data_IF_001224511554
#
_entry.id   IF_001224511554
#
_cell.length_a   1.000
_cell.length_b   1.000
_cell.length_c   1.000
_cell.angle_alpha   90.00
_cell.angle_beta   90.00
_cell.angle_gamma   90.00
#
_symmetry.space_group_name_H-M   'P 1'
#
loop_
_entity.id
_entity.type
_entity.pdbx_description
1 polymer ?
#
# COMPACT_ATOMS: atom_id res chain seq x y z
N UNK A 1 -3.44 -15.10 15.41
CA UNK A 1 -3.89 -14.71 14.26
C UNK A 1 -2.85 -13.53 13.47
N UNK A 2 -2.14 -13.86 12.60
CA UNK A 2 -1.17 -13.30 12.19
C UNK A 2 -2.04 -11.63 11.71
N UNK A 3 -1.41 -10.43 13.01
CA UNK A 3 -2.02 -9.28 12.52
C UNK A 3 -1.57 -8.16 11.28
N UNK A 4 -0.09 -8.64 10.84
CA UNK A 4 0.61 -8.20 10.07
C UNK A 4 0.40 -8.53 8.22
N UNK A 5 0.00 -9.21 8.23
CA UNK A 5 -0.70 -9.76 6.85
C UNK A 5 -1.03 -8.45 5.93
N UNK A 6 -2.19 -7.81 6.74
CA UNK A 6 -2.82 -6.85 6.42
C UNK A 6 -2.39 -5.19 6.05
N UNK A 7 -1.28 -5.33 6.83
CA UNK A 7 -0.30 -4.38 6.85
C UNK A 7 0.96 -4.27 5.77
N UNK A 8 1.04 -5.40 5.53
CA UNK A 8 1.66 -5.79 4.22
C UNK A 8 1.33 -5.99 3.19
N UNK A 9 0.22 -6.46 2.84
CA UNK A 9 -0.50 -6.17 1.67
C UNK A 9 -0.97 -4.51 1.31
N UNK A 10 -1.01 -4.13 2.39
CA UNK A 10 -1.71 -2.13 2.18
C UNK A 10 -0.11 -1.70 2.22
N UNK A 11 0.74 -1.80 2.33
CA UNK A 11 1.90 -1.38 1.80
C UNK A 11 2.92 -2.09 0.33
N UNK A 12 2.24 -3.15 0.50
CA UNK A 12 2.39 -3.23 -1.41
C UNK A 12 1.64 -2.68 -2.51
N UNK A 13 0.28 -2.51 -2.01
CA UNK A 13 -0.76 -1.87 -2.88
C UNK A 13 0.16 -0.39 -2.87
N UNK A 14 0.40 0.18 -1.79
CA UNK A 14 0.92 1.38 -2.38
C UNK A 14 2.75 1.71 -2.83
N UNK A 15 3.26 0.84 -2.73
CA UNK A 15 4.64 0.57 -3.14
C UNK A 15 5.33 1.01 -3.88
N UNK A 16 4.12 1.53 -5.58
CA UNK A 16 4.55 2.79 -6.59
C UNK A 16 4.86 4.12 -6.32
N UNK A 17 4.51 4.70 -5.09
CA UNK A 17 4.35 5.68 -4.96
C UNK A 17 5.83 6.27 -5.05
N UNK A 18 6.11 7.80 -5.95
CA UNK A 18 7.74 8.14 -5.98
C UNK A 18 7.99 8.76 -4.75
N UNK A 19 7.51 9.14 -3.68
CA UNK A 19 7.83 9.69 -2.80
C UNK A 19 8.62 7.80 -2.07
N UNK A 20 8.05 6.92 -2.12
CA UNK A 20 8.46 5.80 -1.64
C UNK A 20 9.95 5.68 -1.86
N UNK A 21 9.96 5.44 -2.99
CA UNK A 21 11.26 5.39 -3.76
C UNK A 21 12.13 6.42 -3.96
N UNK A 22 11.80 7.84 -3.38
CA UNK A 22 12.75 8.48 -3.15
C UNK A 22 13.24 8.65 -1.95
N UNK A 23 12.63 8.05 -1.20
CA UNK A 23 13.05 7.84 0.26
C UNK A 23 13.90 6.81 0.72
N UNK A 24 13.73 5.59 -0.10
CA UNK A 24 14.48 4.39 -0.46
C UNK A 24 15.35 4.79 -1.08
N UNK A 25 15.70 5.44 -2.01
CA UNK A 25 16.91 5.87 -2.44
C UNK A 25 18.22 6.57 -1.96
N UNK A 26 17.26 7.86 -1.40
CA UNK A 26 18.30 8.18 0.00
C UNK A 26 18.92 7.62 1.19
N UNK A 27 18.08 6.30 1.80
CA UNK A 27 18.44 5.55 2.51
C UNK A 27 19.91 4.49 2.53
N UNK A 28 19.47 4.64 0.59
CA UNK A 28 20.54 3.52 0.47
C UNK A 28 22.07 4.48 -0.17
N UNK A 29 21.51 5.30 -0.30
CA UNK A 29 23.10 6.37 -0.50
C UNK A 29 23.73 6.72 1.01
N UNK A 30 23.00 6.91 1.95
CA UNK A 30 23.34 7.90 3.27
C UNK A 30 22.70 6.96 4.40
N UNK A 31 23.69 6.11 5.02
CA UNK A 31 23.48 4.88 6.20
C UNK A 31 22.91 5.75 7.22
N UNK A 32 21.49 5.63 7.74
CA UNK A 32 21.39 6.41 9.20
C UNK A 32 20.77 8.04 9.40
N UNK A 33 19.84 7.80 8.43
CA UNK A 33 18.81 9.45 8.59
C UNK A 33 17.88 9.32 9.48
N UNK A 34 17.66 10.85 9.93
CA UNK A 34 16.12 10.87 10.98
C UNK A 34 15.55 11.73 9.66
N UNK A 35 14.13 11.56 10.20
CA UNK A 35 12.69 11.89 9.12
C UNK A 35 13.18 13.34 8.47
N UNK A 36 13.64 14.40 9.00
CA UNK A 36 13.73 16.07 8.72
C UNK A 36 15.01 15.67 7.63
N UNK A 37 16.19 15.28 7.96
CA UNK A 37 17.14 14.97 7.01
C UNK A 37 16.75 14.10 5.72
N UNK A 38 15.63 13.50 5.86
CA UNK A 38 15.20 12.55 4.39
C UNK A 38 14.20 13.68 3.76
N UNK A 39 13.43 14.39 4.79
CA UNK A 39 12.36 15.52 4.08
C UNK A 39 13.61 16.19 3.41
N UNK A 40 14.80 17.26 4.14
CA UNK A 40 15.10 17.91 3.27
C UNK A 40 16.11 17.52 1.91
N UNK A 41 16.48 16.28 2.05
CA UNK A 41 17.46 15.51 0.92
C UNK A 41 15.78 15.03 -0.05
N UNK A 42 15.43 14.91 0.03
CA UNK A 42 14.22 14.09 -0.79
C UNK A 42 13.13 15.27 -1.58
N UNK A 43 13.31 16.44 -0.67
CA UNK A 43 12.29 17.77 -0.87
C UNK A 43 11.05 17.25 -0.87
N UNK A 44 10.44 16.50 0.17
CA UNK A 44 9.27 15.98 0.40
C UNK A 44 8.63 16.29 2.22
N UNK A 45 7.40 16.67 2.02
CA UNK A 45 6.70 16.92 3.23
C UNK A 45 7.14 15.61 4.57
N UNK A 46 7.34 15.97 5.58
CA UNK A 46 7.93 15.39 6.59
C UNK A 46 6.56 14.11 6.86
N UNK A 47 5.45 14.21 6.76
CA UNK A 47 4.42 13.35 6.91
C UNK A 47 4.35 12.50 5.96
N UNK A 48 4.73 12.75 4.50
CA UNK A 48 4.88 11.82 3.60
C UNK A 48 6.04 10.89 3.91
N UNK A 49 7.15 11.92 4.22
CA UNK A 49 8.17 10.55 4.14
C UNK A 49 8.19 9.72 5.25
N UNK A 50 7.36 9.84 6.68
CA UNK A 50 6.87 9.34 7.80
C UNK A 50 6.12 8.20 7.02
N UNK A 51 5.20 8.03 6.18
CA UNK A 51 4.10 7.14 5.70
C UNK A 51 5.21 6.20 5.06
N UNK A 52 6.20 7.15 3.76
CA UNK A 52 7.06 6.21 3.28
C UNK A 52 8.12 5.00 3.99
N UNK A 53 8.43 5.71 5.59
CA UNK A 53 9.56 4.66 6.33
C UNK A 53 8.78 3.89 6.68
N UNK A 54 7.35 4.12 7.62
CA UNK A 54 6.24 2.88 7.87
C UNK A 54 5.70 2.20 6.62
N UNK A 55 5.69 2.54 5.29
CA UNK A 55 5.40 1.45 4.03
C UNK A 55 6.78 0.86 3.74
N UNK A 56 8.05 1.45 3.88
CA UNK A 56 9.14 0.73 3.87
C UNK A 56 9.44 0.11 4.72
N UNK A 57 9.22 0.09 5.97
CA UNK A 57 9.27 -0.69 7.54
C UNK A 57 8.68 -2.38 7.25
N UNK A 58 6.96 -1.91 7.14
CA UNK A 58 6.82 -3.20 7.08
C UNK A 58 6.94 -3.76 5.81
N UNK A 59 7.47 -3.42 4.87
CA UNK A 59 8.00 -4.37 3.90
C UNK A 59 9.38 -5.09 4.35
N UNK A 60 10.13 -4.61 4.99
CA UNK A 60 11.39 -4.93 5.88
C UNK A 60 12.98 -4.34 5.26
N UNK A 61 12.42 -3.67 3.76
CA UNK A 61 13.38 -2.35 3.70
C UNK A 61 14.12 -1.64 4.37
N UNK A 62 13.49 -1.40 5.55
CA UNK A 62 13.89 -0.25 6.45
C UNK A 62 13.84 -0.59 8.09
N UNK A 63 14.61 -0.69 8.92
CA UNK A 63 15.25 -0.35 10.16
C UNK A 63 15.55 0.92 10.93
N UNK A 64 14.92 1.05 12.15
CA UNK A 64 15.27 2.03 12.92
C UNK A 64 15.84 1.85 14.32
N UNK A 65 17.17 2.52 14.18
CA UNK A 65 18.01 2.42 15.24
C UNK A 65 17.75 4.08 16.08
N UNK A 66 16.99 3.42 17.41
CA UNK A 66 17.18 4.63 18.59
C UNK A 66 18.30 5.87 18.26
N UNK A 67 19.67 5.66 18.23
CA UNK A 67 20.48 6.33 18.16
C UNK A 67 20.71 6.90 16.97
N UNK A 68 20.86 6.08 16.18
CA UNK A 68 21.13 6.58 14.66
C UNK A 68 20.34 6.75 13.57
N UNK A 69 19.03 6.75 13.75
CA UNK A 69 17.96 7.09 12.79
C UNK A 69 16.99 6.01 12.16
N UNK A 70 16.82 5.77 11.01
CA UNK A 70 16.72 5.34 9.74
C UNK A 70 17.29 4.55 9.02
N UNK A 71 17.68 3.32 8.32
CA UNK A 71 18.77 2.70 8.22
C UNK A 71 18.08 1.91 6.89
N UNK A 72 18.47 1.62 5.77
CA UNK A 72 18.35 1.09 4.86
C UNK A 72 18.48 -0.85 5.15
N UNK A 73 17.94 -1.59 4.88
CA UNK A 73 18.10 -3.10 5.60
C UNK A 73 17.61 -4.11 3.85
N UNK A 74 18.65 -4.70 3.50
CA UNK A 74 19.27 -5.84 2.56
C UNK A 74 18.55 -6.70 2.72
N UNK A 75 17.41 -7.11 2.26
CA UNK A 75 17.01 -8.62 2.24
C UNK A 75 17.46 -9.97 1.34
N UNK A 76 17.45 -10.87 2.42
CA UNK A 76 17.71 -11.97 1.61
C UNK A 76 17.18 -12.84 0.29
N UNK A 77 16.25 -11.81 0.12
CA UNK A 77 15.00 -12.63 -1.18
C UNK A 77 14.98 -11.19 -1.64
N UNK A 78 14.47 -11.51 -2.98
CA UNK A 78 13.65 -10.47 -3.78
C UNK A 78 12.15 -10.42 -3.31
N UNK A 79 11.99 -8.93 -3.26
CA UNK A 79 10.60 -8.50 -2.09
C UNK A 79 9.48 -8.52 -3.65
N UNK A 80 9.69 -7.96 -4.29
CA UNK A 80 9.15 -7.46 -5.74
C UNK A 80 8.80 -8.60 -6.19
N UNK A 81 9.53 -10.32 -6.04
CA UNK A 81 8.81 -11.50 -6.56
C UNK A 81 8.12 -12.09 -5.52
N UNK A 82 8.58 -11.55 -4.29
CA UNK A 82 7.02 -12.37 -3.67
C UNK A 82 6.00 -11.79 -3.85
N UNK A 83 6.11 -10.46 -4.07
CA UNK A 83 4.82 -9.79 -4.34
C UNK A 83 4.10 -9.91 -5.32
N UNK A 84 4.96 -10.29 -6.82
CA UNK A 84 4.44 -11.01 -7.64
C UNK A 84 3.52 -12.73 -7.66
N UNK A 85 3.57 -13.28 -6.53
CA UNK A 85 3.30 -14.65 -6.30
C UNK A 85 2.00 -14.57 -5.51
N UNK A 86 1.68 -13.40 -4.81
CA UNK A 86 1.01 -13.22 -3.89
C UNK A 86 -0.85 -13.41 -4.41
N UNK A 87 -1.56 -13.81 -4.37
CA UNK A 87 -2.60 -14.69 -4.61
C UNK A 87 -4.04 -13.42 -5.00
N UNK A 88 -4.00 -12.08 -3.61
CA UNK A 88 -4.96 -11.77 -3.82
C UNK A 88 -4.39 -10.70 -4.61
N UNK A 89 -3.14 -10.36 -4.48
CA UNK A 89 -2.59 -9.25 -5.39
C UNK A 89 -2.12 -9.25 -6.76
N UNK A 90 -2.55 -10.59 -7.18
CA UNK A 90 -2.48 -11.14 -8.71
C UNK A 90 -3.56 -11.17 -8.94
N UNK A 91 -4.66 -11.44 -8.24
CA UNK A 91 -6.31 -11.05 -8.48
C UNK A 91 -7.08 -9.90 -9.06
N UNK A 92 -6.30 -9.01 -7.85
CA UNK A 92 -6.56 -7.57 -7.65
C UNK A 92 -6.07 -6.45 -8.96
N UNK A 93 -4.90 -6.64 -9.07
CA UNK A 93 -4.46 -6.59 -10.44
C UNK A 93 -5.26 -7.02 -12.14
N UNK A 94 -5.49 -8.09 -11.76
CA UNK A 94 -5.99 -8.96 -13.06
C UNK A 94 -7.41 -7.57 -12.94
N UNK A 95 -8.37 -7.45 -12.11
CA UNK A 95 -9.39 -6.49 -12.09
C UNK A 95 -8.81 -5.40 -12.26
N UNK A 96 -8.05 -4.88 -12.11
CA UNK A 96 -7.74 -3.67 -12.79
C UNK A 96 -7.43 -3.82 -14.81
N UNK A 97 -6.22 -4.74 -14.76
CA UNK A 97 -6.32 -4.73 -16.12
C UNK A 97 -7.78 -5.67 -17.33
N UNK A 98 -8.64 -5.72 -16.60
CA UNK A 98 -9.99 -5.90 -16.86
C UNK A 98 -10.89 -4.72 -17.13
N UNK A 99 -10.30 -3.45 -16.63
CA UNK A 99 -11.25 -2.22 -16.36
C UNK A 99 -12.69 -2.58 -15.46
N UNK A 100 -12.28 -3.48 -14.48
CA UNK A 100 -13.74 -4.35 -13.50
C UNK A 100 -13.69 -3.22 -12.54
N UNK A 101 -13.34 -2.15 -12.03
CA UNK A 101 -12.89 -1.49 -11.27
C UNK A 101 -13.10 -0.17 -11.59
N UNK A 102 -14.54 0.45 -11.09
CA UNK A 102 -15.60 1.71 -11.13
C UNK A 102 -15.24 2.89 -9.93
N UNK A 103 -14.52 3.69 -9.67
CA UNK A 103 -14.67 4.52 -8.68
C UNK A 103 -16.20 5.83 -8.88
N UNK A 104 -17.15 5.77 -8.06
CA UNK A 104 -18.07 6.43 -7.95
C UNK A 104 -18.10 7.90 -7.41
N UNK A 105 -17.59 7.80 -6.01
CA UNK A 105 -17.28 8.93 -5.19
C UNK A 105 -15.74 8.67 -4.68
N UNK A 106 -15.30 10.06 -5.04
CA UNK A 106 -13.51 10.45 -4.37
C UNK A 106 -13.68 11.54 -3.68
N UNK A 107 -14.09 11.61 -2.22
CA UNK A 107 -13.65 12.71 -1.68
C UNK A 107 -12.62 12.38 -0.55
N UNK A 108 -12.35 13.96 -0.25
CA UNK A 108 -10.90 13.68 0.77
C UNK A 108 -11.25 12.72 2.19
N UNK A 109 -12.13 12.53 2.55
CA UNK A 109 -12.09 11.49 3.21
C UNK A 109 -12.61 9.98 3.03
N UNK A 110 -13.66 9.48 2.26
CA UNK A 110 -14.28 8.26 1.67
C UNK A 110 -13.92 8.06 -0.17
N UNK A 111 -13.69 7.33 -0.14
CA UNK A 111 -13.96 6.56 -1.58
C UNK A 111 -14.48 5.22 -1.80
N UNK A 112 -16.15 5.83 -2.52
CA UNK A 112 -16.78 4.49 -3.14
C UNK A 112 -16.35 4.05 -4.22
N UNK A 113 -16.66 2.84 -4.77
CA UNK A 113 -16.33 2.13 -5.87
C UNK A 113 -17.14 1.24 -5.91
N UNK A 114 -17.21 0.55 -7.27
CA UNK A 114 -18.18 -0.36 -7.80
C UNK A 114 -16.88 -1.71 -8.35
N UNK A 115 -16.63 -3.36 -8.12
CA UNK A 115 -15.92 -3.88 -8.74
C UNK A 115 -16.67 -4.94 -8.84
N UNK A 116 -16.53 -5.27 -10.37
CA UNK A 116 -17.32 -5.85 -11.14
C UNK A 116 -16.64 -7.55 -11.14
N UNK A 117 -16.92 -8.79 -10.22
CA UNK A 117 -16.47 -9.95 -10.21
C UNK A 117 -16.90 -10.56 -11.22
N UNK A 118 -17.19 -11.84 -11.45
CA UNK A 118 -17.74 -12.93 -12.84
C UNK A 118 -19.13 -12.93 -12.96
N UNK A 119 -19.55 -12.68 -11.52
CA UNK A 119 -21.36 -13.14 -11.24
C UNK A 119 -21.82 -11.60 -10.17
N UNK A 120 -21.56 -11.40 -9.91
CA UNK A 120 -21.98 -10.18 -9.29
C UNK A 120 -20.68 -9.18 -8.94
N UNK A 121 -21.21 -7.86 -8.83
CA UNK A 121 -20.69 -5.88 -8.57
C UNK A 121 -20.47 -6.25 -6.38
N UNK A 122 -19.28 -6.27 -6.56
CA UNK A 122 -19.33 -5.82 -5.05
C UNK A 122 -18.78 -4.47 -4.56
N UNK A 123 -19.74 -3.69 -3.50
CA UNK A 123 -19.09 -2.32 -3.36
C UNK A 123 -18.40 -2.33 -2.25
N UNK A 124 -17.72 -1.50 -2.61
CA UNK A 124 -16.23 -0.94 -2.00
C UNK A 124 -16.19 0.06 -1.13
N UNK A 125 -16.17 0.14 -0.12
CA UNK A 125 -16.22 1.72 0.78
C UNK A 125 -14.54 2.10 1.46
N UNK A 126 -13.63 2.98 1.34
CA UNK A 126 -12.64 3.47 1.65
C UNK A 126 -12.82 4.79 2.56
N UNK A 127 -12.82 4.34 3.92
CA UNK A 127 -13.36 5.86 4.60
C UNK A 127 -11.67 5.62 6.06
N UNK A 128 -11.43 6.79 6.70
CA UNK A 128 -10.74 7.01 7.50
C UNK A 128 -10.81 6.16 8.11
N UNK A 129 -9.88 4.88 8.83
CA UNK A 129 -9.60 3.96 9.36
C UNK A 129 -11.03 2.99 9.23
N UNK A 130 -11.78 2.88 8.15
CA UNK A 130 -12.50 1.70 8.03
C UNK A 130 -12.13 1.61 6.39
N UNK A 131 -12.36 0.01 6.14
CA UNK A 131 -12.18 -0.68 4.83
C UNK A 131 -13.14 -1.89 4.54
N UNK A 132 -14.40 -1.64 3.73
CA UNK A 132 -15.63 -2.38 4.11
C UNK A 132 -15.26 -2.52 2.34
N UNK A 133 -16.06 -4.30 1.73
CA UNK A 133 -16.46 -5.06 0.75
C UNK A 133 -17.65 -5.58 1.39
N UNK A 134 -18.38 -5.57 -0.04
CA UNK A 134 -19.54 -6.25 0.22
C UNK A 134 -19.44 -8.09 0.27
N UNK A 135 -17.82 -8.32 -0.46
CA UNK A 135 -17.25 -10.13 -0.83
C UNK A 135 -17.72 -10.59 0.18
N UNK A 136 -17.68 -12.10 -0.15
CA UNK A 136 -18.23 -13.09 1.03
C UNK A 136 -16.49 -13.10 1.83
N UNK A 137 -15.80 -12.93 1.24
CA UNK A 137 -14.25 -12.95 1.84
C UNK A 137 -14.28 -11.87 3.22
N UNK A 138 -14.57 -10.56 2.69
CA UNK A 138 -14.43 -9.38 3.55
C UNK A 138 -15.54 -9.26 4.70
N UNK A 139 -16.49 -10.01 4.21
CA UNK A 139 -18.23 -10.44 5.21
C UNK A 139 -17.50 -11.35 6.03
N UNK A 140 -16.88 -12.28 5.74
CA UNK A 140 -16.68 -13.50 6.79
C UNK A 140 -15.26 -13.53 8.00
N UNK A 141 -14.40 -12.57 7.59
CA UNK A 141 -13.03 -12.35 8.19
C UNK A 141 -13.22 -11.03 8.84
N UNK A 142 -14.04 -9.93 8.42
CA UNK A 142 -14.00 -8.79 9.00
C UNK A 142 -12.51 -7.87 9.15
N UNK A 143 -11.79 -7.82 8.32
CA UNK A 143 -10.61 -7.24 8.15
C UNK A 143 -9.10 -8.31 8.63
N UNK A 144 -9.95 -9.35 9.58
CA UNK A 144 -8.87 -9.82 10.14
C UNK A 144 -7.71 -10.32 9.79
N UNK A 145 -8.13 -11.03 8.52
CA UNK A 145 -6.90 -11.19 7.68
C UNK A 145 -6.68 -10.16 6.42
N UNK A 146 -6.80 -9.26 6.58
CA UNK A 146 -6.07 -8.34 5.77
C UNK A 146 -7.31 -7.83 4.38
N UNK A 147 -7.06 -6.87 3.85
CA UNK A 147 -7.90 -6.57 2.82
C UNK A 147 -8.39 -8.00 1.77
N UNK A 148 -9.47 -7.67 0.84
CA UNK A 148 -9.93 -8.54 -0.08
C UNK A 148 -9.57 -7.90 -1.53
N UNK A 149 -9.61 -9.21 -2.35
CA UNK A 149 -8.79 -8.73 -3.69
C UNK A 149 -9.49 -7.17 -4.42
N UNK A 150 -11.12 -6.78 -4.05
CA UNK A 150 -11.11 -5.47 -4.17
C UNK A 150 -11.10 -4.46 -3.47
N UNK A 151 -11.05 -4.09 -2.47
CA UNK A 151 -10.36 -3.46 -1.50
C UNK A 151 -9.23 -3.36 -2.37
N UNK A 152 -7.58 -3.88 -2.32
CA UNK A 152 -6.68 -4.03 -2.99
C UNK A 152 -6.65 -3.58 -4.24
N UNK A 153 -7.77 -3.56 -5.20
CA UNK A 153 -8.14 -2.97 -6.65
C UNK A 153 -8.14 -2.14 -6.42
N UNK A 154 -9.27 -1.55 -5.73
CA UNK A 154 -9.63 0.37 -5.24
C UNK A 154 -8.51 1.09 -5.02
N UNK A 155 -7.76 0.52 -4.13
CA UNK A 155 -6.41 1.01 -3.69
C UNK A 155 -5.53 1.30 -4.47
N UNK A 156 -5.37 0.38 -5.46
CA UNK A 156 -4.17 0.39 -6.57
C UNK A 156 -5.02 1.81 -7.31
N UNK A 157 -6.47 1.14 -8.45
CA UNK A 157 -6.80 2.12 -8.80
C UNK A 157 -6.30 3.69 -8.41
N UNK A 158 -6.83 3.82 -7.39
CA UNK A 158 -6.59 5.52 -6.75
C UNK A 158 -5.40 5.93 -6.76
N UNK A 159 -4.47 4.91 -6.26
CA UNK A 159 -2.41 4.97 -6.75
C UNK A 159 -2.66 5.48 -8.10
N UNK A 160 -2.92 4.82 -8.87
CA UNK A 160 -2.50 5.27 -9.99
C UNK A 160 -3.27 6.63 -11.07
N UNK A 161 -4.11 7.01 -9.88
CA UNK A 161 -4.94 8.23 -10.50
C UNK A 161 -4.14 9.64 -10.03
N UNK A 162 -4.02 8.83 -8.59
CA UNK A 162 -2.95 10.10 -7.80
C UNK A 162 -1.64 10.32 -8.93
N UNK A 163 -1.17 9.34 -9.09
CA UNK A 163 0.55 9.29 -10.07
C UNK A 163 0.47 9.66 -11.15
N UNK A 164 -0.63 10.29 -11.99
CA UNK A 164 -0.93 11.02 -12.76
C UNK A 164 -0.71 12.68 -12.98
N UNK A 165 -1.39 12.61 -11.64
CA UNK A 165 -1.42 14.38 -11.10
C UNK A 165 -0.16 14.68 -10.30
#
# INVERSE_FOLDING_TARGET
>A
GFSGEGQVLDSLAFAQSKDVSKVLAALKWQSKLDPESIAAICKIEKDKVKQALSILGSRGLVGFDVDRGYFHRELPFDIEKVEAVHPRLIAARKLLATDRVTINQNHNDSIEAYVSGSDTTHFVRLASGEETCTCPWQVKYEGTRGPCKHILAVKLKVNQLNSKI
#
